data_IF_123605026213
#
_entry.id   IF_123605026213
#
_cell.length_a   1.000
_cell.length_b   1.000
_cell.length_c   1.000
_cell.angle_alpha   90.00
_cell.angle_beta   90.00
_cell.angle_gamma   90.00
#
_symmetry.space_group_name_H-M   'P 1'
#
loop_
_entity.id
_entity.type
_entity.pdbx_description
1 polymer ?
#
# COMPACT_ATOMS: atom_id res chain seq x y z
N UNK A 1 26.57 -38.04 52.38
CA UNK A 1 26.95 -38.14 53.75
C UNK A 1 26.52 -36.51 54.22
N UNK A 2 25.38 -36.22 54.51
CA UNK A 2 24.91 -34.80 55.12
C UNK A 2 24.92 -33.70 54.11
N UNK A 3 24.01 -33.25 53.45
CA UNK A 3 22.98 -32.09 54.28
C UNK A 3 23.52 -30.85 54.74
N UNK A 4 22.62 -30.02 53.84
CA UNK A 4 22.35 -28.77 54.50
C UNK A 4 21.56 -27.87 53.45
N UNK A 5 20.14 -27.32 53.53
CA UNK A 5 19.29 -27.07 52.97
C UNK A 5 19.78 -25.71 53.26
N UNK A 6 19.43 -24.50 52.24
CA UNK A 6 19.17 -23.19 52.23
C UNK A 6 18.15 -22.78 51.23
N UNK A 7 16.63 -22.26 51.96
CA UNK A 7 16.02 -21.42 51.42
C UNK A 7 16.05 -20.52 50.33
N UNK A 8 14.78 -20.60 49.30
CA UNK A 8 14.73 -19.48 48.26
C UNK A 8 14.20 -18.36 48.75
N UNK A 9 14.86 -17.10 48.03
CA UNK A 9 14.32 -15.80 48.59
C UNK A 9 14.23 -15.21 47.26
N UNK A 10 13.04 -15.31 46.68
CA UNK A 10 12.02 -14.47 45.84
C UNK A 10 12.43 -12.64 45.80
N UNK A 11 13.06 -12.42 44.79
CA UNK A 11 13.46 -10.74 44.45
C UNK A 11 12.47 -10.44 43.56
N UNK A 12 11.21 -9.99 43.79
CA UNK A 12 10.58 -9.45 42.63
C UNK A 12 11.06 -8.18 42.56
N UNK A 13 12.18 -8.07 41.78
CA UNK A 13 12.25 -6.35 41.77
C UNK A 13 10.97 -5.28 40.47
N UNK A 14 10.17 -4.60 41.72
CA UNK A 14 8.96 -3.88 40.58
C UNK A 14 9.71 -2.72 40.12
N UNK A 15 9.86 -2.86 38.61
CA UNK A 15 10.73 -1.79 37.77
C UNK A 15 8.81 -0.56 37.70
N UNK A 16 9.34 0.69 38.46
CA UNK A 16 8.69 0.98 38.04
C UNK A 16 8.53 2.56 37.15
N UNK A 17 7.97 1.68 35.98
CA UNK A 17 8.46 2.91 34.59
C UNK A 17 7.24 4.43 35.14
N UNK A 18 8.61 5.34 35.55
CA UNK A 18 7.82 6.87 35.30
C UNK A 18 7.72 6.98 34.06
N UNK A 19 6.61 7.20 33.67
CA UNK A 19 6.00 7.67 32.65
C UNK A 19 6.22 9.43 33.17
N UNK A 20 7.15 10.18 32.46
CA UNK A 20 7.32 11.84 32.56
C UNK A 20 6.39 12.15 31.53
N UNK A 21 4.98 12.89 32.06
CA UNK A 21 4.57 13.02 30.72
C UNK A 21 4.80 14.69 30.19
N UNK A 22 5.21 14.49 29.22
CA UNK A 22 6.16 15.79 29.14
C UNK A 22 4.86 16.83 28.53
N UNK A 23 4.85 18.15 28.99
CA UNK A 23 3.81 19.50 28.78
C UNK A 23 3.99 19.67 27.06
N UNK A 24 3.35 18.93 27.06
CA UNK A 24 2.12 19.52 25.52
C UNK A 24 1.66 20.62 25.72
N UNK A 25 1.86 21.43 25.14
CA UNK A 25 1.85 22.86 25.01
C UNK A 25 0.50 22.72 23.89
N UNK A 26 -0.86 22.50 24.30
CA UNK A 26 -1.83 21.87 23.38
C UNK A 26 -2.07 23.99 22.73
N UNK A 27 -1.17 24.01 21.72
CA UNK A 27 -1.52 25.38 20.65
C UNK A 27 -2.94 24.76 20.34
N UNK A 28 -3.87 25.68 20.41
CA UNK A 28 -5.10 25.83 19.93
C UNK A 28 -5.43 25.16 18.71
N UNK A 29 -5.63 24.20 18.53
CA UNK A 29 -6.65 23.97 16.78
C UNK A 29 -6.91 24.55 16.19
N UNK A 30 -6.24 25.08 15.06
CA UNK A 30 -6.94 25.64 13.78
C UNK A 30 -7.66 24.15 13.28
N UNK A 31 -8.17 23.86 13.90
CA UNK A 31 -9.33 22.46 13.18
C UNK A 31 -10.23 23.61 12.75
N UNK A 32 -10.27 24.47 11.57
CA UNK A 32 -11.04 24.97 10.48
C UNK A 32 -11.57 24.18 9.62
N UNK A 33 -12.80 23.86 9.35
CA UNK A 33 -12.75 22.91 8.43
C UNK A 33 -12.10 23.69 6.89
N UNK A 34 -10.96 22.75 7.10
CA UNK A 34 -10.32 23.07 5.81
C UNK A 34 -11.38 22.52 4.14
N UNK A 35 -11.67 23.34 3.58
CA UNK A 35 -12.58 22.93 2.45
C UNK A 35 -11.39 23.16 1.03
N UNK A 36 -9.93 23.00 1.63
CA UNK A 36 -8.67 23.35 0.78
C UNK A 36 -7.75 22.23 1.27
N UNK A 37 -7.77 21.26 0.66
CA UNK A 37 -6.48 19.72 1.16
C UNK A 37 -4.97 20.50 1.26
N UNK A 38 -5.01 21.70 0.30
CA UNK A 38 -4.14 22.37 -0.44
C UNK A 38 -3.17 23.31 0.52
N UNK A 39 -3.95 23.58 2.01
CA UNK A 39 -3.77 24.45 2.75
C UNK A 39 -1.81 24.49 3.85
N UNK A 40 -1.49 24.89 2.94
CA UNK A 40 0.06 24.83 4.12
C UNK A 40 -0.27 24.59 6.14
N UNK A 41 -0.96 25.11 6.36
CA UNK A 41 -1.09 25.22 7.45
C UNK A 41 -1.00 24.15 8.16
N UNK A 42 -1.83 23.32 7.61
CA UNK A 42 -2.02 21.55 8.44
C UNK A 42 -0.99 20.70 8.29
N UNK A 43 0.30 21.43 7.26
CA UNK A 43 0.84 20.51 7.15
C UNK A 43 2.15 20.26 8.29
N UNK A 44 2.12 21.35 8.91
CA UNK A 44 3.42 21.50 10.35
C UNK A 44 3.24 20.46 11.18
N UNK A 45 2.14 19.80 11.12
CA UNK A 45 1.54 18.42 12.45
C UNK A 45 2.12 16.77 12.67
N UNK A 46 2.23 16.85 13.38
CA UNK A 46 2.77 17.25 14.93
C UNK A 46 3.95 18.39 15.40
N UNK A 47 3.81 19.85 15.82
CA UNK A 47 4.80 20.19 15.99
C UNK A 47 5.87 19.10 17.21
N UNK A 48 7.38 19.20 16.29
CA UNK A 48 8.60 17.92 17.01
C UNK A 48 9.42 18.80 17.33
N UNK A 49 10.01 18.76 18.27
CA UNK A 49 11.42 19.49 18.94
C UNK A 49 12.58 18.64 18.51
N UNK A 50 12.40 17.45 17.88
CA UNK A 50 13.76 16.52 17.26
C UNK A 50 13.34 17.13 15.72
N UNK A 51 14.85 17.04 15.07
CA UNK A 51 14.83 17.33 14.34
C UNK A 51 14.45 18.63 13.47
N UNK A 52 14.60 19.26 12.36
CA UNK A 52 14.76 20.13 11.16
C UNK A 52 12.40 19.73 11.45
N UNK A 53 11.92 21.35 12.17
CA UNK A 53 10.83 21.62 11.70
C UNK A 53 10.03 21.48 10.34
N UNK A 54 9.19 20.63 9.76
CA UNK A 54 8.70 20.50 8.27
C UNK A 54 8.05 21.66 7.98
N UNK A 55 9.17 22.18 6.81
CA UNK A 55 8.00 23.52 6.31
C UNK A 55 7.34 23.54 5.10
N UNK A 56 6.26 23.11 4.89
CA UNK A 56 5.00 23.08 4.01
C UNK A 56 6.12 23.97 2.77
N UNK A 57 6.11 22.66 1.82
CA UNK A 57 6.60 23.19 0.58
C UNK A 57 5.55 24.07 -0.26
N UNK A 58 5.38 25.04 -1.21
CA UNK A 58 4.28 24.95 -2.06
C UNK A 58 5.18 24.33 -3.02
N UNK A 59 4.09 23.64 -3.90
CA UNK A 59 4.37 23.08 -5.44
C UNK A 59 4.78 24.21 -6.37
N UNK A 60 6.20 23.75 -7.09
CA UNK A 60 6.61 24.35 -7.82
C UNK A 60 5.63 24.21 -8.89
N UNK A 61 6.25 25.25 -10.33
CA UNK A 61 5.38 25.22 -11.64
C UNK A 61 5.29 23.33 -12.45
N UNK A 62 6.62 22.71 -12.30
CA UNK A 62 6.68 21.98 -12.82
C UNK A 62 6.18 20.51 -12.17
N UNK A 63 5.72 20.54 -10.70
CA UNK A 63 4.80 20.10 -10.06
C UNK A 63 3.16 20.30 -10.10
N UNK A 64 2.78 21.58 -10.03
CA UNK A 64 1.31 22.00 -10.58
C UNK A 64 1.35 21.49 -11.98
N UNK A 65 2.22 21.41 -13.01
CA UNK A 65 1.59 21.55 -14.60
C UNK A 65 1.46 19.86 -14.55
N UNK A 66 2.09 19.02 -13.96
CA UNK A 66 1.78 17.19 -13.48
C UNK A 66 1.02 16.81 -13.11
N UNK A 67 0.53 18.15 -11.92
CA UNK A 67 -0.62 17.55 -11.52
C UNK A 67 -2.21 17.78 -11.98
N UNK A 68 -2.08 19.11 -13.09
CA UNK A 68 -2.98 19.38 -13.87
C UNK A 68 -3.44 18.10 -14.88
N UNK A 69 -2.45 17.45 -15.10
CA UNK A 69 -2.51 16.28 -16.17
C UNK A 69 -3.51 15.35 -15.35
N UNK A 70 -3.31 14.74 -14.06
CA UNK A 70 -4.43 13.85 -14.02
C UNK A 70 -5.67 14.28 -13.86
N UNK A 71 -6.10 13.15 -14.64
CA UNK A 71 -7.68 13.07 -15.34
C UNK A 71 -8.34 11.87 -14.64
N UNK A 72 -9.58 12.12 -13.63
CA UNK A 72 -10.40 11.82 -12.84
C UNK A 72 -10.94 10.47 -13.73
N UNK A 73 -11.64 11.05 -15.02
CA UNK A 73 -12.02 10.04 -16.09
C UNK A 73 -11.30 8.92 -16.22
N UNK A 74 -10.00 9.02 -16.36
CA UNK A 74 -8.91 8.14 -16.56
C UNK A 74 -8.73 7.10 -15.51
N UNK A 75 -8.87 6.94 -13.90
CA UNK A 75 -9.38 6.45 -12.56
C UNK A 75 -10.14 5.88 -12.66
N UNK A 76 -11.05 6.36 -13.13
CA UNK A 76 -12.47 6.10 -13.02
C UNK A 76 -12.65 4.56 -13.83
N UNK A 77 -12.30 4.70 -15.03
CA UNK A 77 -12.37 4.24 -16.35
C UNK A 77 -11.15 2.68 -16.07
N UNK A 78 -9.92 2.75 -15.20
CA UNK A 78 -9.56 1.23 -14.40
C UNK A 78 -10.01 1.32 -13.47
N UNK A 79 -10.84 2.01 -12.34
CA UNK A 79 -11.42 1.54 -11.36
C UNK A 79 -13.03 0.19 -11.86
N UNK A 80 -13.67 0.94 -13.27
CA UNK A 80 -14.41 -0.18 -13.59
C UNK A 80 -14.28 -0.80 -14.33
N UNK A 81 -12.66 -0.75 -14.97
CA UNK A 81 -12.12 -1.98 -15.92
C UNK A 81 -11.64 -3.36 -14.73
N UNK A 82 -11.06 -2.78 -13.73
CA UNK A 82 -10.51 -3.70 -12.32
C UNK A 82 -12.12 -4.64 -12.17
N UNK A 83 -13.23 -3.99 -11.78
CA UNK A 83 -14.53 -4.35 -11.08
C UNK A 83 -15.36 -5.21 -12.47
N UNK A 84 -14.89 -5.18 -13.29
CA UNK A 84 -15.18 -5.85 -14.76
C UNK A 84 -14.97 -7.26 -14.94
N UNK A 85 -13.97 -7.44 -13.86
CA UNK A 85 -13.56 -8.71 -13.93
C UNK A 85 -14.15 -9.62 -13.37
N UNK A 86 -15.34 -9.06 -12.30
CA UNK A 86 -15.98 -9.89 -11.29
C UNK A 86 -15.88 -10.21 -9.92
N UNK A 87 -14.78 -10.83 -9.90
CA UNK A 87 -13.48 -11.35 -9.06
C UNK A 87 -12.14 -10.78 -9.16
N UNK A 88 -11.40 -10.75 -7.82
CA UNK A 88 -10.16 -11.09 -8.33
C UNK A 88 -9.52 -11.39 -7.33
N UNK A 89 -10.10 -12.42 -6.34
CA UNK A 89 -9.78 -13.33 -5.22
C UNK A 89 -8.12 -14.07 -6.00
N UNK A 90 -7.74 -14.28 -5.01
CA UNK A 90 -6.23 -15.03 -5.45
C UNK A 90 -6.61 -16.33 -5.35
N UNK A 91 -7.83 -16.89 -5.12
CA UNK A 91 -8.06 -18.54 -5.44
C UNK A 91 -8.88 -18.57 -7.04
N UNK A 92 -9.00 -17.60 -7.03
CA UNK A 92 -9.80 -17.15 -8.35
C UNK A 92 -9.58 -17.49 -9.84
N UNK A 93 -10.02 -17.89 -11.07
CA UNK A 93 -9.41 -18.46 -12.11
C UNK A 93 -8.00 -17.86 -12.50
N UNK A 94 -7.43 -18.12 -13.32
CA UNK A 94 -5.68 -18.08 -13.39
C UNK A 94 -5.54 -17.82 -14.84
N UNK A 95 -6.91 -18.12 -15.56
CA UNK A 95 -6.62 -18.74 -17.10
C UNK A 95 -8.06 -18.31 -17.88
N UNK A 96 -8.11 -17.29 -17.38
CA UNK A 96 -9.64 -16.38 -18.58
C UNK A 96 -8.48 -14.88 -18.61
N UNK A 97 -9.58 -14.85 -19.80
CA UNK A 97 -9.12 -13.23 -20.48
C UNK A 97 -9.94 -11.99 -19.96
N UNK A 98 -11.61 -12.63 -18.93
CA UNK A 98 -12.67 -11.53 -18.78
C UNK A 98 -12.48 -11.73 -17.77
N UNK A 99 -12.68 -12.44 -16.75
CA UNK A 99 -13.12 -12.70 -15.31
C UNK A 99 -11.51 -13.47 -14.11
N UNK A 100 -11.54 -12.99 -13.12
CA UNK A 100 -11.01 -14.00 -12.36
C UNK A 100 -9.26 -13.19 -11.75
N UNK A 101 -8.53 -13.10 -10.87
CA UNK A 101 -7.39 -12.82 -10.77
C UNK A 101 -6.45 -12.94 -12.07
N UNK A 102 -6.30 -13.82 -12.50
CA UNK A 102 -5.33 -14.05 -13.94
C UNK A 102 -5.95 -13.30 -15.36
N UNK A 103 -7.00 -12.85 -15.45
CA UNK A 103 -7.55 -11.89 -16.12
C UNK A 103 -6.76 -10.23 -15.68
N UNK A 104 -6.97 -9.92 -14.25
CA UNK A 104 -7.17 -8.65 -14.16
C UNK A 104 -5.18 -8.61 -14.14
N UNK A 105 -4.84 -9.54 -13.66
CA UNK A 105 -2.77 -9.71 -13.62
C UNK A 105 -2.44 -9.26 -15.01
N UNK A 106 -3.06 -9.65 -16.11
CA UNK A 106 -2.53 -9.63 -17.57
C UNK A 106 -3.22 -8.43 -17.91
N UNK A 107 -3.94 -8.02 -17.58
CA UNK A 107 -4.98 -6.62 -17.96
C UNK A 107 -3.90 -6.00 -17.20
N UNK A 108 -3.45 -5.33 -16.03
CA UNK A 108 -2.61 -4.50 -15.09
C UNK A 108 -1.21 -4.34 -16.04
N UNK A 109 -0.54 -5.87 -16.50
CA UNK A 109 0.76 -6.13 -16.85
C UNK A 109 0.92 -5.48 -18.51
N UNK A 110 0.00 -4.89 -18.80
CA UNK A 110 -0.63 -4.58 -20.56
C UNK A 110 -0.61 -3.49 -20.36
N UNK A 111 -1.61 -2.72 -19.43
CA UNK A 111 -1.28 -1.28 -19.22
C UNK A 111 0.32 -0.75 -18.38
N UNK A 112 0.87 -1.62 -17.75
CA UNK A 112 2.74 -1.06 -17.53
C UNK A 112 2.98 -1.17 -18.78
N UNK A 113 2.69 -2.34 -19.82
CA UNK A 113 3.82 -2.33 -20.54
C UNK A 113 3.43 -0.94 -21.38
N UNK A 114 2.21 -0.89 -22.40
CA UNK A 114 1.59 0.13 -22.70
C UNK A 114 2.43 1.88 -22.07
N UNK A 115 2.53 2.05 -20.77
CA UNK A 115 3.44 3.10 -20.09
C UNK A 115 5.12 3.12 -20.93
N UNK A 116 5.19 1.93 -20.35
CA UNK A 116 6.89 1.75 -20.68
C UNK A 116 7.22 1.64 -22.69
N UNK A 117 6.31 1.69 -23.47
CA UNK A 117 6.52 1.73 -24.66
C UNK A 117 6.54 3.31 -25.06
N UNK A 118 6.33 4.32 -23.98
CA UNK A 118 6.26 5.82 -23.94
C UNK A 118 6.96 6.03 -23.17
N UNK A 119 7.98 5.10 -22.39
CA UNK A 119 8.76 5.73 -21.57
C UNK A 119 10.34 6.12 -22.07
N UNK A 120 10.68 5.34 -23.09
CA UNK A 120 11.65 5.49 -24.17
C UNK A 120 13.07 4.43 -23.61
N UNK A 121 12.60 3.46 -22.95
CA UNK A 121 13.55 2.38 -22.16
C UNK A 121 13.62 3.00 -20.77
N UNK A 122 12.77 3.41 -20.37
CA UNK A 122 13.39 4.06 -18.43
C UNK A 122 12.42 3.22 -17.74
N UNK A 123 11.53 2.51 -18.32
CA UNK A 123 10.49 1.97 -17.72
C UNK A 123 10.52 0.35 -17.80
N UNK A 124 10.71 -0.89 -17.15
CA UNK A 124 10.74 -2.44 -17.25
C UNK A 124 9.59 -2.61 -17.05
N UNK A 125 8.64 -4.01 -16.76
CA UNK A 125 7.56 -4.37 -16.57
C UNK A 125 8.31 -6.20 -16.51
N UNK A 126 7.62 -6.52 -15.22
CA UNK A 126 7.70 -8.05 -14.54
C UNK A 126 6.66 -8.28 -14.28
N UNK A 127 6.43 -9.53 -13.87
CA UNK A 127 4.85 -10.39 -13.71
C UNK A 127 6.08 -11.58 -12.45
N UNK A 128 6.81 -11.56 -11.41
CA UNK A 128 7.31 -12.25 -11.04
C UNK A 128 6.43 -13.49 -10.23
N UNK A 129 6.31 -14.39 -10.12
CA UNK A 129 5.22 -15.49 -9.74
C UNK A 129 5.79 -16.53 -8.49
N UNK A 130 5.30 -17.56 -7.83
CA UNK A 130 5.37 -18.05 -7.17
C UNK A 130 4.36 -19.01 -6.98
N UNK A 131 4.63 -20.60 -6.51
CA UNK A 131 3.44 -21.30 -6.07
C UNK A 131 3.20 -20.99 -4.57
N UNK A 132 2.29 -20.61 -3.92
CA UNK A 132 1.82 -20.80 -2.41
C UNK A 132 1.43 -22.35 -2.29
N UNK A 133 1.85 -22.92 -1.49
CA UNK A 133 1.36 -24.84 -1.09
C UNK A 133 0.16 -24.20 -0.44
N UNK A 134 -0.28 -25.28 0.15
CA UNK A 134 -1.34 -25.34 1.06
C UNK A 134 -1.34 -24.81 2.20
N UNK A 135 -2.31 -23.98 2.91
CA UNK A 135 -2.10 -22.89 4.11
C UNK A 135 -3.73 -22.52 4.37
N UNK A 136 -3.72 -21.83 5.65
CA UNK A 136 -4.70 -21.96 6.00
C UNK A 136 -6.01 -21.47 5.38
N UNK A 137 -5.77 -20.34 4.43
CA UNK A 137 -6.43 -19.53 3.08
C UNK A 137 -6.22 -20.20 1.85
N UNK A 138 -5.70 -20.96 1.65
CA UNK A 138 -5.09 -21.50 0.42
C UNK A 138 -5.18 -23.04 0.27
N UNK A 139 -6.53 -23.67 -0.19
CA UNK A 139 -6.65 -24.77 0.32
C UNK A 139 -5.89 -26.09 -0.74
N UNK A 140 -5.19 -25.27 -1.96
CA UNK A 140 -4.81 -25.77 -2.92
C UNK A 140 -3.58 -24.93 -3.48
N UNK A 141 -2.70 -25.95 -3.76
CA UNK A 141 -0.90 -24.67 -4.37
C UNK A 141 -1.92 -23.83 -5.47
N UNK A 142 -1.37 -22.70 -5.24
CA UNK A 142 -2.21 -21.37 -5.94
C UNK A 142 -0.85 -20.80 -6.30
N UNK A 143 -0.98 -20.34 -7.93
CA UNK A 143 0.30 -19.16 -8.62
C UNK A 143 -0.49 -17.92 -7.90
N UNK A 144 0.90 -17.32 -7.42
CA UNK A 144 0.55 -15.74 -6.96
C UNK A 144 1.47 -15.20 -7.77
N UNK A 145 1.19 -13.92 -8.23
CA UNK A 145 1.52 -12.97 -9.03
C UNK A 145 1.78 -11.77 -8.47
N UNK A 146 2.95 -11.14 -8.65
CA UNK A 146 2.99 -9.49 -8.49
C UNK A 146 2.97 -9.01 -9.65
N UNK A 147 2.64 -8.04 -10.33
CA UNK A 147 3.18 -7.02 -11.25
C UNK A 147 3.81 -5.61 -10.91
N UNK A 148 4.95 -5.72 -11.61
CA UNK A 148 5.65 -4.61 -11.26
C UNK A 148 6.58 -3.77 -12.22
N UNK A 149 6.24 -2.42 -12.05
CA UNK A 149 6.29 -1.51 -13.15
C UNK A 149 8.03 -0.48 -12.20
N UNK A 150 9.28 -0.61 -13.17
CA UNK A 150 10.33 -0.24 -12.52
C UNK A 150 10.75 1.23 -13.30
N UNK A 151 10.98 2.42 -12.86
CA UNK A 151 11.48 3.30 -13.11
C UNK A 151 13.22 3.45 -12.85
N UNK A 152 14.16 3.08 -13.50
CA UNK A 152 15.26 3.04 -13.10
C UNK A 152 15.58 4.63 -13.06
N UNK A 153 15.99 5.12 -11.96
CA UNK A 153 16.93 6.38 -11.56
C UNK A 153 18.43 7.00 -12.90
N UNK A 154 18.33 8.25 -13.06
CA UNK A 154 19.53 8.68 -13.52
C UNK A 154 20.68 9.09 -12.72
N UNK A 155 20.13 9.48 -11.72
CA UNK A 155 21.08 9.94 -11.01
C UNK A 155 21.91 9.53 -9.76
N UNK A 156 20.69 9.20 -8.97
CA UNK A 156 20.83 7.83 -8.12
C UNK A 156 19.85 6.51 -8.03
N UNK A 157 20.80 5.89 -8.48
CA UNK A 157 19.96 4.09 -9.37
C UNK A 157 19.65 3.49 -8.15
N UNK A 158 20.44 3.59 -6.80
CA UNK A 158 19.88 3.14 -5.76
C UNK A 158 18.93 3.23 -4.96
N UNK A 159 18.52 4.56 -5.19
CA UNK A 159 17.57 4.98 -3.65
C UNK A 159 16.03 4.86 -5.07
N UNK A 160 15.08 4.07 -3.70
CA UNK A 160 14.48 3.26 -4.00
C UNK A 160 12.98 4.06 -3.60
N UNK A 161 12.07 4.38 -4.46
CA UNK A 161 10.80 4.61 -3.90
C UNK A 161 9.71 3.68 -4.41
N UNK A 162 8.64 3.05 -3.16
CA UNK A 162 8.01 2.36 -3.97
C UNK A 162 6.26 3.24 -3.36
N UNK A 163 5.65 2.90 -4.74
CA UNK A 163 4.05 2.88 -4.66
C UNK A 163 3.66 1.17 -4.55
N UNK A 164 2.33 1.25 -4.07
CA UNK A 164 2.04 -0.21 -3.97
C UNK A 164 0.57 -0.34 -3.54
N UNK A 165 -0.42 -1.14 -4.38
CA UNK A 165 -1.45 -1.40 -4.09
C UNK A 165 -2.08 -2.89 -4.21
N UNK A 166 -3.05 -3.56 -3.91
CA UNK A 166 -3.62 -4.72 -3.80
C UNK A 166 -4.27 -4.78 -5.02
N UNK A 167 -4.35 -5.60 -5.79
CA UNK A 167 -4.82 -6.20 -6.90
C UNK A 167 -6.29 -7.22 -6.88
N UNK A 168 -5.91 -7.57 -5.81
CA UNK A 168 -6.57 -9.12 -4.98
C UNK A 168 -8.23 -8.17 -5.13
N UNK A 169 -9.08 -9.17 -4.69
CA UNK A 169 -10.67 -8.66 -4.01
C UNK A 169 -10.91 -9.68 -3.50
N UNK A 170 -12.07 -9.60 -2.45
CA UNK A 170 -12.49 -11.01 -1.76
C UNK A 170 -13.99 -10.18 -1.07
N UNK A 171 -14.82 -11.16 -0.92
CA UNK A 171 -16.36 -11.31 -0.15
C UNK A 171 -15.53 -11.29 1.14
N UNK A 172 -16.36 -11.82 2.26
CA UNK A 172 -16.90 -11.34 3.53
C UNK A 172 -16.37 -12.94 3.64
N UNK A 173 -16.64 -13.85 3.21
CA UNK A 173 -16.36 -15.54 3.26
C UNK A 173 -14.93 -15.49 2.46
N UNK A 174 -13.71 -15.84 2.75
CA UNK A 174 -12.20 -15.89 2.92
C UNK A 174 -12.43 -17.31 2.39
N UNK A 175 -12.85 -17.61 1.60
CA UNK A 175 -12.83 -19.14 0.73
C UNK A 175 -13.74 -19.00 -0.32
N UNK A 176 -14.57 -18.35 -0.40
CA UNK A 176 -15.68 -17.74 -1.03
C UNK A 176 -14.71 -16.75 -2.43
N UNK A 177 -13.96 -17.89 -3.47
CA UNK A 177 -13.32 -17.38 -4.60
C UNK A 177 -14.11 -17.46 -5.70
N UNK A 178 -15.25 -17.52 -5.80
CA UNK A 178 -16.23 -17.70 -7.03
C UNK A 178 -17.55 -16.26 -6.97
N UNK A 179 -17.91 -15.83 -5.76
CA UNK A 179 -18.55 -14.68 -5.76
C UNK A 179 -17.91 -13.59 -5.99
N UNK A 180 -18.62 -12.59 -7.06
CA UNK A 180 -18.45 -11.70 -7.68
C UNK A 180 -18.08 -11.00 -6.12
N UNK A 181 -16.90 -10.39 -6.13
CA UNK A 181 -16.15 -9.13 -5.22
C UNK A 181 -15.50 -7.94 -6.49
N UNK A 182 -16.40 -7.07 -6.32
CA UNK A 182 -16.08 -5.78 -7.13
C UNK A 182 -14.89 -5.41 -6.93
N UNK A 183 -14.59 -5.11 -5.87
CA UNK A 183 -13.72 -4.21 -4.77
C UNK A 183 -13.09 -3.16 -5.33
N UNK A 184 -14.20 -1.86 -5.74
CA UNK A 184 -13.87 -0.53 -6.04
C UNK A 184 -12.96 -0.23 -5.51
N UNK A 185 -13.79 -0.33 -4.31
CA UNK A 185 -12.61 1.19 -3.16
C UNK A 185 -11.24 0.03 -2.65
N UNK A 186 -11.74 -1.13 -2.69
CA UNK A 186 -10.79 -2.70 -1.87
C UNK A 186 -10.44 -3.46 -2.92
N UNK A 187 -8.81 -3.44 -3.85
CA UNK A 187 -8.62 -2.06 -3.68
C UNK A 187 -8.08 -1.63 -4.99
N UNK A 188 -9.12 -1.63 -6.12
CA UNK A 188 -9.31 -1.13 -7.51
C UNK A 188 -8.91 -0.01 -7.62
N UNK A 189 -9.04 1.46 -6.50
CA UNK A 189 -9.34 2.76 -6.58
C UNK A 189 -7.54 2.71 -6.14
N UNK A 190 -6.91 2.13 -5.09
CA UNK A 190 -5.21 2.40 -4.93
C UNK A 190 -4.85 1.63 -6.21
N UNK A 191 -5.06 0.75 -7.03
CA UNK A 191 -4.04 0.24 -8.05
C UNK A 191 -4.71 1.46 -9.36
N UNK A 192 -5.65 2.26 -9.63
CA UNK A 192 -5.91 2.94 -10.68
C UNK A 192 -5.20 4.35 -10.88
#
# INVERSE_FOLDING_TARGET
>A
MFTRVVTSALFLASSIAQTVPLPQVQSASAAGNVSDYASCAAASWPGSTLGAEIIPQAPDDELRALLDEVDPANIEATILKLVSFGTRHTLSTQNSTTRGIGAARDWIASEFRKYAGASEGRMTVSVPSYIQPVASRIPFPTRISNVIAEIRGSEDPDRVYVISGHYDSRVTDVLNYDADAPGANDDASGVA
#
